data_IF_856761399463
#
_entry.id   IF_856761399463
#
_cell.length_a   1.000
_cell.length_b   1.000
_cell.length_c   1.000
_cell.angle_alpha   90.00
_cell.angle_beta   90.00
_cell.angle_gamma   90.00
#
_symmetry.space_group_name_H-M   'P 1'
#
loop_
_entity.id
_entity.type
_entity.pdbx_description
1 polymer ?
#
# COMPACT_ATOMS: atom_id res chain seq x y z
N UNK A 1 24.15 -112.61 -70.70
CA UNK A 1 24.17 -111.29 -70.08
C UNK A 1 23.54 -110.24 -71.54
N UNK A 2 21.93 -110.34 -71.92
CA UNK A 2 20.91 -109.89 -70.32
C UNK A 2 20.35 -108.78 -71.38
N UNK A 3 19.62 -108.81 -71.42
CA UNK A 3 18.41 -107.74 -71.55
C UNK A 3 17.92 -106.97 -72.83
N UNK A 4 17.39 -106.71 -73.45
CA UNK A 4 15.55 -106.95 -73.43
C UNK A 4 14.89 -105.74 -73.10
N UNK A 5 14.37 -104.52 -73.76
CA UNK A 5 13.54 -104.30 -73.75
C UNK A 5 12.85 -103.22 -74.55
N UNK A 6 11.80 -103.34 -75.10
CA UNK A 6 10.64 -102.48 -75.81
C UNK A 6 11.49 -100.72 -75.62
N UNK A 7 11.28 -99.73 -76.58
CA UNK A 7 11.34 -98.30 -76.36
C UNK A 7 10.23 -98.02 -76.20
N UNK A 8 9.71 -97.36 -74.80
CA UNK A 8 8.27 -96.69 -74.41
C UNK A 8 8.77 -95.64 -74.24
N UNK A 9 8.36 -94.53 -74.23
CA UNK A 9 7.98 -92.96 -74.54
C UNK A 9 7.83 -92.54 -73.15
N UNK A 10 8.47 -92.28 -72.08
CA UNK A 10 8.10 -91.68 -70.75
C UNK A 10 8.03 -90.63 -71.37
N UNK A 11 6.42 -90.05 -70.91
CA UNK A 11 6.12 -88.91 -70.81
C UNK A 11 6.64 -87.56 -69.95
N UNK A 12 6.62 -86.80 -70.11
CA UNK A 12 7.06 -85.90 -69.30
C UNK A 12 5.97 -85.41 -68.44
N UNK A 13 6.12 -85.84 -66.52
CA UNK A 13 5.00 -85.37 -65.78
C UNK A 13 5.25 -84.02 -65.64
N UNK A 14 4.50 -83.33 -66.13
CA UNK A 14 4.34 -81.86 -65.45
C UNK A 14 3.58 -81.88 -64.26
N UNK A 15 4.42 -81.72 -63.08
CA UNK A 15 4.01 -81.62 -61.45
C UNK A 15 3.18 -80.58 -61.49
N UNK A 16 1.52 -80.95 -61.81
CA UNK A 16 0.60 -80.24 -61.81
C UNK A 16 0.32 -80.11 -60.13
N UNK A 17 0.75 -78.79 -59.54
CA UNK A 17 0.07 -78.44 -58.59
C UNK A 17 -1.40 -78.49 -58.37
N UNK A 18 -2.17 -78.98 -58.11
CA UNK A 18 -3.87 -79.20 -57.71
C UNK A 18 -3.83 -77.74 -56.66
N UNK A 19 -4.09 -76.73 -57.23
CA UNK A 19 -4.65 -75.54 -56.36
C UNK A 19 -6.04 -75.52 -55.74
N UNK A 20 -6.45 -75.85 -54.62
CA UNK A 20 -7.47 -75.68 -54.03
C UNK A 20 -8.45 -74.54 -54.02
N UNK A 21 -9.02 -73.65 -54.88
CA UNK A 21 -9.90 -72.63 -55.03
C UNK A 21 -10.29 -72.30 -53.42
N UNK A 22 -11.34 -73.15 -53.16
CA UNK A 22 -12.44 -73.02 -51.89
C UNK A 22 -11.34 -72.63 -50.86
N UNK A 23 -10.56 -73.39 -50.89
CA UNK A 23 -9.56 -73.50 -49.75
C UNK A 23 -8.13 -71.91 -49.66
N UNK A 24 -8.51 -71.40 -50.82
CA UNK A 24 -7.75 -70.35 -51.34
C UNK A 24 -8.72 -68.64 -50.85
N UNK A 25 -9.58 -68.83 -51.53
CA UNK A 25 -10.87 -68.07 -51.08
C UNK A 25 -11.37 -67.92 -49.05
N UNK A 26 -11.23 -69.13 -48.35
CA UNK A 26 -11.30 -69.17 -47.29
C UNK A 26 -10.05 -68.24 -46.72
N UNK A 27 -9.03 -68.63 -47.15
CA UNK A 27 -7.66 -67.83 -46.71
C UNK A 27 -7.93 -66.25 -46.60
N UNK A 28 -7.83 -66.16 -48.04
CA UNK A 28 -8.55 -64.82 -48.87
C UNK A 28 -9.60 -63.94 -47.10
N UNK A 29 -10.53 -64.70 -47.31
CA UNK A 29 -11.78 -63.94 -46.46
C UNK A 29 -10.49 -64.01 -45.07
N UNK A 30 -10.43 -64.92 -44.32
CA UNK A 30 -9.40 -64.88 -42.75
C UNK A 30 -8.58 -63.65 -42.93
N UNK A 31 -8.11 -63.59 -43.92
CA UNK A 31 -6.81 -62.57 -43.97
C UNK A 31 -7.54 -61.21 -44.40
N UNK A 32 -8.66 -60.70 -44.73
CA UNK A 32 -9.34 -59.91 -45.08
C UNK A 32 -9.75 -59.37 -43.79
N UNK A 33 -10.81 -60.44 -43.04
CA UNK A 33 -11.41 -59.94 -41.72
C UNK A 33 -10.32 -59.97 -40.70
N UNK A 34 -9.09 -60.47 -40.58
CA UNK A 34 -7.75 -60.03 -40.04
C UNK A 34 -7.15 -58.85 -40.16
N UNK A 35 -7.19 -58.30 -41.34
CA UNK A 35 -6.71 -56.91 -41.86
C UNK A 35 -8.01 -55.96 -41.36
N UNK A 36 -8.75 -55.97 -41.63
CA UNK A 36 -10.22 -55.05 -40.82
C UNK A 36 -9.90 -54.92 -39.47
N UNK A 37 -9.78 -55.70 -38.80
CA UNK A 37 -9.91 -56.28 -37.02
C UNK A 37 -8.49 -55.03 -37.19
N UNK A 38 -7.47 -55.34 -37.70
CA UNK A 38 -6.33 -54.93 -37.35
C UNK A 38 -6.43 -52.95 -37.34
N UNK A 39 -6.84 -53.23 -38.80
CA UNK A 39 -7.00 -51.36 -39.37
C UNK A 39 -8.24 -51.22 -37.98
N UNK A 40 -9.19 -51.57 -37.46
CA UNK A 40 -10.06 -51.01 -36.56
C UNK A 40 -9.49 -50.82 -35.35
N UNK A 41 -8.60 -51.78 -34.99
CA UNK A 41 -7.84 -51.76 -33.87
C UNK A 41 -7.33 -50.61 -33.60
N UNK A 42 -6.34 -50.80 -34.78
CA UNK A 42 -5.32 -49.38 -35.02
C UNK A 42 -6.23 -48.36 -34.97
N UNK A 43 -7.45 -47.97 -35.58
CA UNK A 43 -8.23 -46.36 -35.61
C UNK A 43 -8.96 -45.89 -34.06
N UNK A 44 -9.29 -47.53 -33.47
CA UNK A 44 -9.34 -47.14 -31.84
C UNK A 44 -8.06 -46.78 -31.32
N UNK A 45 -7.06 -47.23 -31.46
CA UNK A 45 -5.70 -46.75 -30.85
C UNK A 45 -5.90 -44.93 -30.71
N UNK A 46 -5.64 -44.83 -32.35
CA UNK A 46 -5.25 -43.58 -32.63
C UNK A 46 -6.19 -42.70 -32.25
N UNK A 47 -7.75 -43.20 -31.94
CA UNK A 47 -8.54 -42.23 -31.48
C UNK A 47 -8.55 -41.95 -30.11
N UNK A 48 -8.00 -43.02 -29.09
CA UNK A 48 -7.69 -42.93 -27.82
C UNK A 48 -6.84 -42.43 -27.33
N UNK A 49 -5.81 -42.34 -28.29
CA UNK A 49 -4.53 -41.30 -28.38
C UNK A 49 -4.88 -40.21 -28.62
N UNK A 50 -5.65 -39.92 -29.51
CA UNK A 50 -5.75 -38.09 -29.65
C UNK A 50 -6.72 -37.66 -28.13
N UNK A 51 -8.02 -38.62 -27.41
CA UNK A 51 -8.68 -38.19 -27.32
C UNK A 51 -7.33 -37.86 -26.05
N UNK A 52 -6.55 -38.78 -25.39
CA UNK A 52 -5.83 -38.71 -24.41
C UNK A 52 -4.79 -37.37 -24.35
N UNK A 53 -4.48 -37.07 -25.31
CA UNK A 53 -3.45 -36.13 -26.00
C UNK A 53 -4.73 -34.72 -25.68
N UNK A 54 -5.44 -34.76 -26.36
CA UNK A 54 -6.52 -33.38 -26.16
C UNK A 54 -6.77 -33.34 -24.41
N UNK A 55 -6.94 -34.06 -23.67
CA UNK A 55 -7.31 -33.82 -22.48
C UNK A 55 -6.16 -33.79 -21.54
N UNK A 56 -4.89 -34.20 -22.25
CA UNK A 56 -4.03 -33.70 -21.38
C UNK A 56 -3.04 -32.48 -21.68
N UNK A 57 -3.37 -31.81 -23.22
CA UNK A 57 -3.34 -30.36 -23.62
C UNK A 57 -4.36 -29.21 -22.68
N UNK A 58 -5.32 -29.86 -22.06
CA UNK A 58 -6.78 -29.13 -21.67
C UNK A 58 -5.84 -28.96 -20.25
N UNK A 59 -5.76 -30.23 -19.64
CA UNK A 59 -5.00 -30.16 -18.20
C UNK A 59 -4.12 -29.76 -17.95
N UNK A 60 -2.78 -29.20 -18.94
CA UNK A 60 -1.83 -28.77 -18.80
C UNK A 60 -1.98 -27.43 -19.10
N UNK A 61 -3.20 -26.91 -19.72
CA UNK A 61 -3.70 -25.30 -19.92
C UNK A 61 -4.54 -24.63 -18.92
N UNK A 62 -5.37 -25.57 -18.28
CA UNK A 62 -5.90 -25.67 -16.86
C UNK A 62 -4.59 -24.84 -15.69
N UNK A 63 -3.77 -25.89 -15.54
CA UNK A 63 -2.65 -25.97 -14.71
C UNK A 63 -2.00 -24.59 -14.72
N UNK A 64 -1.31 -24.30 -16.10
CA UNK A 64 -1.11 -22.91 -16.70
C UNK A 64 -1.52 -22.00 -15.84
N UNK A 65 -2.92 -21.54 -16.05
CA UNK A 65 -4.11 -20.45 -15.50
C UNK A 65 -3.96 -20.55 -14.12
N UNK A 66 -4.13 -21.56 -13.67
CA UNK A 66 -3.88 -21.52 -12.14
C UNK A 66 -2.88 -21.11 -11.49
N UNK A 67 -1.67 -21.59 -12.40
CA UNK A 67 -0.14 -20.96 -11.68
C UNK A 67 -0.62 -19.43 -12.00
N UNK A 68 -0.63 -18.88 -13.34
CA UNK A 68 -0.97 -17.57 -13.25
C UNK A 68 -1.85 -17.06 -12.44
N UNK A 69 -2.84 -17.17 -12.25
CA UNK A 69 -3.22 -16.81 -11.12
C UNK A 69 -3.26 -16.45 -10.04
N UNK A 70 -2.22 -17.60 -9.25
CA UNK A 70 -1.63 -17.76 -8.40
C UNK A 70 -0.60 -16.90 -7.99
N UNK A 71 0.21 -16.30 -9.25
CA UNK A 71 1.24 -15.52 -9.14
C UNK A 71 0.60 -13.77 -9.57
N UNK A 72 -0.44 -13.95 -10.14
CA UNK A 72 -1.36 -12.21 -10.22
C UNK A 72 -2.00 -12.38 -8.24
N UNK A 73 -2.48 -12.73 -7.74
CA UNK A 73 -2.59 -12.84 -6.83
C UNK A 73 -1.12 -12.70 -5.23
N UNK A 74 -0.19 -13.19 -5.52
CA UNK A 74 0.69 -12.86 -4.57
C UNK A 74 1.10 -11.65 -5.24
N UNK A 75 1.44 -11.37 -6.64
CA UNK A 75 1.98 -9.96 -7.35
C UNK A 75 1.03 -8.66 -6.01
N UNK A 76 -0.44 -8.94 -6.43
CA UNK A 76 -1.32 -8.17 -5.57
C UNK A 76 -1.28 -7.88 -4.29
N UNK A 77 -0.84 -8.97 -3.69
CA UNK A 77 -0.68 -9.34 -2.37
C UNK A 77 0.23 -8.41 -1.68
N UNK A 78 1.50 -8.74 -2.47
CA UNK A 78 2.84 -8.04 -2.16
C UNK A 78 2.96 -6.56 -2.64
N UNK A 79 2.01 -6.13 -3.49
CA UNK A 79 1.76 -4.48 -4.39
C UNK A 79 1.03 -3.68 -2.80
N UNK A 80 -0.32 -4.20 -2.53
CA UNK A 80 -0.66 -4.05 -1.31
C UNK A 80 -0.27 -3.93 0.16
N UNK A 81 0.76 -4.62 0.76
CA UNK A 81 1.42 -4.60 1.33
C UNK A 81 2.72 -3.82 1.41
N UNK A 82 3.19 -3.11 0.18
CA UNK A 82 4.01 -2.34 -0.12
C UNK A 82 3.21 -0.85 0.09
N UNK A 83 1.86 -1.17 -0.42
CA UNK A 83 1.43 0.52 -0.32
C UNK A 83 1.30 0.55 1.13
N UNK A 84 0.58 -0.47 1.81
CA UNK A 84 0.46 0.04 2.89
C UNK A 84 1.69 0.70 3.66
N UNK A 85 2.82 -0.07 3.73
CA UNK A 85 3.87 -0.30 4.39
C UNK A 85 4.63 1.44 4.10
N UNK A 86 4.31 2.02 2.94
CA UNK A 86 4.61 3.41 2.17
C UNK A 86 3.86 4.03 3.14
N UNK A 87 2.62 3.59 3.06
CA UNK A 87 1.48 4.62 3.76
C UNK A 87 1.73 5.03 5.30
N UNK A 88 2.03 3.62 6.00
CA UNK A 88 2.67 4.06 7.72
C UNK A 88 4.33 4.58 8.02
N UNK A 89 4.78 4.59 6.73
CA UNK A 89 6.46 5.63 6.62
C UNK A 89 5.87 6.57 6.48
N UNK A 90 4.61 7.42 5.39
CA UNK A 90 4.58 8.07 5.79
C UNK A 90 3.76 9.71 6.70
N UNK A 91 2.95 8.52 7.18
CA UNK A 91 2.32 8.53 8.21
C UNK A 91 2.81 9.20 9.59
N UNK A 92 4.15 8.28 9.40
CA UNK A 92 5.02 8.36 11.05
C UNK A 92 6.07 9.66 10.56
N UNK A 93 6.14 10.36 9.27
CA UNK A 93 7.02 10.64 8.82
C UNK A 93 6.90 12.02 8.82
N UNK A 94 5.11 12.23 8.58
CA UNK A 94 4.29 13.23 8.91
C UNK A 94 4.15 13.80 10.74
N UNK A 95 4.06 13.05 11.22
CA UNK A 95 3.87 12.69 12.83
C UNK A 95 4.97 13.44 13.28
N UNK A 96 6.14 12.98 13.00
CA UNK A 96 7.47 13.53 13.32
C UNK A 96 7.65 14.59 12.91
N UNK A 97 7.47 15.58 11.46
CA UNK A 97 7.84 16.37 11.22
C UNK A 97 6.96 17.41 11.97
N UNK A 98 5.28 17.28 12.26
CA UNK A 98 4.24 17.95 13.40
C UNK A 98 4.77 18.16 14.82
N UNK A 99 5.89 17.15 15.11
CA UNK A 99 6.61 17.19 16.84
C UNK A 99 7.68 18.32 15.96
N UNK A 100 8.53 17.83 15.40
CA UNK A 100 9.46 19.09 15.14
C UNK A 100 9.32 20.12 15.10
N UNK A 101 8.16 20.49 14.46
CA UNK A 101 7.77 22.00 14.18
C UNK A 101 7.19 22.42 15.34
N UNK A 102 6.60 21.56 16.19
CA UNK A 102 5.42 21.87 17.58
C UNK A 102 7.17 22.54 18.51
N UNK A 103 7.50 22.05 18.74
CA UNK A 103 8.82 21.87 19.35
C UNK A 103 9.95 23.24 19.11
N UNK A 104 9.81 23.27 17.78
CA UNK A 104 10.50 24.21 17.49
C UNK A 104 10.19 25.72 17.88
N UNK A 105 8.42 25.89 16.84
CA UNK A 105 7.32 26.79 17.77
C UNK A 105 7.80 27.00 19.14
N UNK A 106 7.38 26.04 20.10
CA UNK A 106 7.68 25.94 21.47
C UNK A 106 9.20 26.56 22.16
N UNK A 107 10.13 26.23 21.05
CA UNK A 107 11.43 26.72 21.77
C UNK A 107 11.55 28.97 21.31
N UNK A 108 11.05 28.78 19.90
CA UNK A 108 11.45 29.89 19.34
C UNK A 108 10.27 31.02 20.60
N UNK A 109 8.96 30.90 20.82
CA UNK A 109 7.89 31.26 21.83
C UNK A 109 8.68 31.39 22.65
N UNK A 110 9.76 30.44 23.55
CA UNK A 110 10.21 30.90 24.63
C UNK A 110 11.51 31.51 24.63
N UNK A 111 12.07 31.69 23.55
CA UNK A 111 13.35 32.19 23.44
C UNK A 111 12.79 33.65 23.22
N UNK A 112 11.57 33.95 22.71
CA UNK A 112 11.01 35.24 22.29
C UNK A 112 10.71 36.00 23.98
N UNK A 113 9.94 35.13 24.31
CA UNK A 113 9.17 35.65 25.32
C UNK A 113 10.71 35.93 26.43
N UNK A 114 11.62 34.84 26.74
CA UNK A 114 12.51 35.16 27.51
C UNK A 114 13.34 36.19 27.44
N UNK A 115 13.70 36.74 25.93
CA UNK A 115 13.96 38.07 25.43
C UNK A 115 13.24 38.92 26.00
N UNK A 116 12.04 38.96 25.71
CA UNK A 116 11.03 40.26 26.30
C UNK A 116 11.21 40.23 27.81
N UNK A 117 11.20 39.39 28.18
CA UNK A 117 11.21 39.78 30.07
C UNK A 117 12.51 40.17 30.27
N UNK A 118 13.68 39.57 30.29
CA UNK A 118 15.35 40.60 29.95
C UNK A 118 15.00 41.98 29.35
N UNK A 119 14.69 42.30 28.40
CA UNK A 119 14.62 43.70 27.84
C UNK A 119 13.77 44.60 28.55
N UNK A 120 12.47 43.77 29.29
CA UNK A 120 11.88 44.78 30.44
C UNK A 120 12.23 44.31 31.91
N UNK A 121 13.30 43.76 32.14
CA UNK A 121 13.64 43.53 33.85
C UNK A 121 12.64 42.94 34.47
N UNK A 122 11.79 41.81 33.59
CA UNK A 122 11.19 40.77 34.78
C UNK A 122 11.95 39.83 35.20
N UNK A 123 11.35 38.81 35.79
CA UNK A 123 12.06 37.97 36.66
C UNK A 123 11.40 36.35 35.87
N UNK A 124 10.38 36.53 35.47
CA UNK A 124 9.30 35.47 35.30
C UNK A 124 8.11 35.37 34.45
N UNK A 125 7.01 35.29 33.73
CA UNK A 125 6.22 35.01 32.98
C UNK A 125 5.12 35.84 33.89
N UNK A 126 4.87 35.07 35.01
CA UNK A 126 3.89 35.97 35.79
C UNK A 126 4.84 37.47 36.91
N UNK A 127 6.02 37.27 36.66
CA UNK A 127 6.89 38.18 37.75
C UNK A 127 6.67 39.21 37.94
N UNK A 128 6.13 39.87 38.70
CA UNK A 128 5.86 41.21 39.28
C UNK A 128 6.97 42.13 39.39
N UNK A 129 6.84 43.22 38.76
CA UNK A 129 8.09 44.55 38.60
C UNK A 129 7.74 45.49 39.55
N UNK A 130 8.07 45.27 40.85
CA UNK A 130 7.69 46.63 41.94
C UNK A 130 8.62 47.47 41.55
N UNK A 131 8.50 49.11 41.42
CA UNK A 131 9.04 49.89 41.55
C UNK A 131 7.90 50.97 42.89
N UNK A 132 8.96 51.72 43.58
CA UNK A 132 8.64 52.31 44.79
C UNK A 132 7.14 52.88 44.76
N UNK A 133 6.23 52.83 43.41
CA UNK A 133 4.52 53.29 44.00
C UNK A 133 4.06 52.46 42.86
N UNK A 134 4.67 51.62 42.29
CA UNK A 134 3.62 50.44 41.43
C UNK A 134 3.96 49.00 40.69
N UNK A 135 3.45 48.22 40.85
CA UNK A 135 3.47 46.85 40.36
C UNK A 135 2.94 46.38 39.04
N UNK A 136 4.00 45.87 38.34
CA UNK A 136 3.99 45.80 36.54
C UNK A 136 4.25 44.28 36.47
N UNK A 137 2.71 43.75 35.96
CA UNK A 137 3.68 42.41 34.45
C UNK A 137 3.98 42.35 34.00
N UNK A 138 4.55 41.22 32.86
CA UNK A 138 4.93 41.45 32.10
C UNK A 138 3.65 41.45 30.88
N UNK A 139 2.80 40.96 31.04
CA UNK A 139 1.48 41.11 30.10
C UNK A 139 0.75 42.38 30.21
N UNK A 140 0.83 42.89 31.46
CA UNK A 140 0.14 44.59 31.36
C UNK A 140 0.98 45.07 30.58
N UNK A 141 2.73 45.14 30.35
CA UNK A 141 3.63 45.70 29.67
C UNK A 141 3.57 45.43 27.96
N UNK A 142 3.35 44.18 27.97
CA UNK A 142 2.79 43.91 26.23
C UNK A 142 1.92 44.71 25.63
N UNK A 143 0.34 44.28 26.71
CA UNK A 143 -0.64 45.17 26.26
C UNK A 143 -0.44 46.94 26.30
N UNK A 144 0.53 47.55 27.29
CA UNK A 144 0.57 48.60 27.31
C UNK A 144 1.32 49.52 25.63
N UNK A 145 2.22 48.37 25.51
CA UNK A 145 3.00 48.37 23.79
C UNK A 145 1.76 48.65 22.50
N UNK A 146 1.12 47.71 22.82
CA UNK A 146 -0.21 47.14 21.56
C UNK A 146 0.34 45.91 20.99
N UNK A 147 1.62 45.10 21.45
CA UNK A 147 2.11 44.25 20.71
C UNK A 147 1.46 42.98 21.04
N UNK A 148 0.65 42.98 19.93
CA UNK A 148 -0.33 41.70 19.61
C UNK A 148 0.11 39.89 19.56
N UNK A 149 1.45 40.37 18.99
CA UNK A 149 2.23 39.26 19.10
C UNK A 149 2.47 38.97 20.57
N UNK A 150 3.27 39.37 21.10
CA UNK A 150 3.91 39.30 21.88
C UNK A 150 3.07 38.52 23.39
N UNK A 151 2.03 39.57 23.36
CA UNK A 151 0.51 39.21 24.17
C UNK A 151 -0.08 37.48 23.92
N UNK A 152 0.39 37.40 22.72
CA UNK A 152 -0.32 36.01 22.15
C UNK A 152 0.88 35.01 22.87
N UNK A 153 2.07 35.07 22.41
CA UNK A 153 2.93 34.02 23.09
C UNK A 153 2.91 34.31 25.07
N UNK A 154 2.80 35.21 25.16
CA UNK A 154 2.84 35.33 26.88
C UNK A 154 1.84 34.71 27.31
N UNK A 155 0.54 34.86 26.73
CA UNK A 155 -0.91 34.12 26.83
C UNK A 155 -0.28 32.65 26.78
N UNK A 156 0.07 32.31 25.54
CA UNK A 156 0.27 30.81 25.49
C UNK A 156 1.32 30.18 26.16
N UNK A 157 2.17 30.61 27.07
CA UNK A 157 3.18 30.70 27.71
C UNK A 157 2.46 30.32 29.01
N UNK A 158 1.42 30.93 29.39
CA UNK A 158 0.90 30.44 30.73
C UNK A 158 0.94 31.73 31.37
N UNK A 159 1.02 32.58 30.87
CA UNK A 159 0.64 34.23 31.61
C UNK A 159 -0.58 34.83 31.90
N UNK A 160 -1.27 34.56 33.70
CA UNK A 160 -2.56 35.10 34.05
C UNK A 160 -2.98 36.45 33.39
N UNK A 161 -3.83 36.38 32.78
CA UNK A 161 -4.75 37.09 32.21
C UNK A 161 -5.89 37.98 32.38
N UNK A 162 -6.20 37.56 34.03
CA UNK A 162 -7.01 37.52 35.26
C UNK A 162 -6.29 38.96 35.72
N UNK A 163 -4.93 38.60 36.24
CA UNK A 163 -4.54 39.56 37.49
C UNK A 163 -4.33 40.88 37.16
N UNK A 164 -4.65 41.45 38.17
CA UNK A 164 -4.77 42.66 38.22
C UNK A 164 -2.99 43.60 38.38
N UNK A 165 -2.87 44.80 38.20
CA UNK A 165 -1.97 45.35 38.17
C UNK A 165 -2.16 46.47 39.56
N UNK A 166 -1.03 47.23 39.80
CA UNK A 166 -1.35 48.18 41.46
C UNK A 166 -2.19 48.93 41.10
N UNK A 167 -2.87 49.51 39.79
CA UNK A 167 -4.18 50.00 39.54
C UNK A 167 -5.37 49.62 39.39
N UNK A 168 -5.80 48.10 39.90
CA UNK A 168 -6.59 46.98 40.12
C UNK A 168 -6.90 47.00 38.35
N UNK A 169 -5.96 46.73 37.46
CA UNK A 169 -6.25 46.85 36.06
C UNK A 169 -5.89 45.84 35.64
N UNK A 170 -6.60 45.55 34.77
CA UNK A 170 -6.36 43.86 33.68
C UNK A 170 -5.50 44.43 32.40
N UNK A 171 -5.02 43.39 31.67
CA UNK A 171 -3.62 43.60 30.76
C UNK A 171 -5.16 44.00 29.51
N UNK A 172 -6.18 43.25 29.65
CA UNK A 172 -7.29 44.27 28.31
C UNK A 172 -7.33 45.59 28.75
N UNK A 173 -7.75 46.12 30.06
CA UNK A 173 -8.11 47.15 30.50
C UNK A 173 -6.74 48.32 29.94
N UNK A 174 -5.31 47.98 30.77
CA UNK A 174 -4.47 48.54 29.93
C UNK A 174 -4.17 48.95 28.54
N UNK A 175 -4.76 47.94 27.43
CA UNK A 175 -4.79 48.24 26.48
C UNK A 175 -5.72 49.10 26.13
N UNK A 176 -6.84 49.08 26.42
CA UNK A 176 -8.36 49.66 25.91
C UNK A 176 -8.24 51.12 26.53
N UNK A 177 -6.94 51.56 27.34
CA UNK A 177 -7.02 53.17 28.00
C UNK A 177 -6.31 53.46 26.95
N UNK A 178 -5.13 52.60 26.51
CA UNK A 178 -3.57 52.94 25.59
C UNK A 178 -4.10 53.13 24.16
N UNK A 179 -5.25 52.58 23.73
CA UNK A 179 -5.60 52.10 22.34
C UNK A 179 -6.44 53.93 22.25
N UNK A 180 -4.93 54.01 20.91
CA UNK A 180 -5.67 55.48 19.96
C UNK A 180 -5.56 55.34 18.85
N UNK A 181 -7.09 55.14 18.80
CA UNK A 181 -7.71 55.19 16.96
C UNK A 181 -7.43 53.72 16.69
N UNK A 182 -7.85 52.77 17.54
CA UNK A 182 -7.60 51.05 16.89
C UNK A 182 -6.09 50.63 17.37
N UNK A 183 -4.86 51.42 17.60
CA UNK A 183 -3.37 50.76 17.66
C UNK A 183 -3.47 49.39 18.72
N UNK A 184 -4.33 49.54 19.49
CA UNK A 184 -4.25 48.07 20.20
C UNK A 184 -5.53 47.45 19.82
N UNK A 185 -6.06 47.28 18.99
CA UNK A 185 -7.34 46.38 18.76
C UNK A 185 -7.40 44.96 18.61
N UNK A 186 -6.06 44.28 18.05
CA UNK A 186 -5.71 43.17 17.66
C UNK A 186 -5.01 42.95 18.77
N UNK A 187 -4.13 43.40 19.71
CA UNK A 187 -3.95 43.39 21.61
C UNK A 187 -5.47 42.99 22.41
N UNK A 188 -6.31 43.70 22.08
CA UNK A 188 -7.36 43.61 22.78
C UNK A 188 -8.61 42.47 22.22
N UNK A 189 -8.41 41.87 21.18
CA UNK A 189 -9.31 40.78 20.39
C UNK A 189 -8.43 39.48 21.23
N UNK A 190 -7.08 39.00 21.00
CA UNK A 190 -5.97 38.25 21.74
C UNK A 190 -6.74 38.13 23.46
N UNK A 191 -6.22 39.33 24.13
CA UNK A 191 -6.49 39.12 25.36
C UNK A 191 -7.70 39.33 25.69
N UNK A 192 -8.96 39.31 24.72
CA UNK A 192 -10.37 39.07 25.17
C UNK A 192 -10.89 37.43 24.75
N UNK A 193 -10.34 36.78 23.54
CA UNK A 193 -10.31 35.36 23.52
C UNK A 193 -9.73 34.74 24.17
N UNK A 194 -8.50 35.01 24.70
CA UNK A 194 -7.81 34.47 26.51
C UNK A 194 -8.71 34.29 27.44
N UNK A 195 -9.83 35.07 27.93
CA UNK A 195 -10.39 35.23 29.01
C UNK A 195 -11.45 34.32 28.80
N UNK A 196 -12.06 34.06 27.42
CA UNK A 196 -13.27 33.19 27.22
C UNK A 196 -12.98 31.53 27.63
N UNK A 197 -11.58 31.30 27.55
CA UNK A 197 -10.94 30.19 27.08
C UNK A 197 -10.98 29.43 28.88
N UNK A 198 -10.30 30.44 29.66
CA UNK A 198 -10.20 30.10 30.94
C UNK A 198 -11.27 30.15 32.31
N UNK A 199 -12.32 30.12 31.73
CA UNK A 199 -13.89 30.21 32.58
C UNK A 199 -15.15 29.40 32.20
N UNK A 200 -14.52 28.27 31.56
CA UNK A 200 -15.38 26.83 31.65
C UNK A 200 -14.94 25.70 32.67
#
# INVERSE_FOLDING_TARGET
MDCSSTCARQEQATSTVKVDVEAMVRRQAEEEARQKAEEQAEQQRAEEARRAAQEAAEAARQAQLEQKLREQREAEEQERLEAERRAAEEKEQARRRAQEQAEREHEERQREVASFLKQHGFSSINGVKKSFMSSTYPLHKAAELGDAHMVDQLVKAGADVAKKNSGGKTAAQVAAKKDKKGSHSATLSVLTQARVVGGA
#
